data_IF_100390197726
#
_entry.id   IF_100390197726
#
_cell.length_a   1.000
_cell.length_b   1.000
_cell.length_c   1.000
_cell.angle_alpha   90.00
_cell.angle_beta   90.00
_cell.angle_gamma   90.00
#
_symmetry.space_group_name_H-M   'P 1'
#
loop_
_entity.id
_entity.type
_entity.pdbx_description
1 polymer ?
#
# COMPACT_ATOMS: atom_id res chain seq x y z
N UNK A 1 8.59 -4.98 10.22
CA UNK A 1 9.77 -4.10 9.95
C UNK A 1 8.80 -2.75 9.29
N UNK A 2 9.53 -1.17 9.41
CA UNK A 2 8.68 -0.77 8.68
C UNK A 2 9.33 0.50 7.07
N UNK A 3 8.84 0.80 6.62
CA UNK A 3 8.97 1.31 5.13
C UNK A 3 8.35 2.63 5.12
N UNK A 4 8.99 4.35 5.00
CA UNK A 4 8.15 5.38 4.20
C UNK A 4 8.59 6.02 3.51
N UNK A 5 7.79 6.20 2.82
CA UNK A 5 7.68 7.26 1.66
C UNK A 5 7.03 8.71 2.36
N UNK A 6 8.12 9.38 2.17
CA UNK A 6 7.39 11.32 2.46
C UNK A 6 7.86 12.06 1.45
N UNK A 7 6.38 12.62 0.87
CA UNK A 7 6.50 14.02 0.51
C UNK A 7 6.49 15.12 1.84
N UNK A 8 6.23 16.31 1.23
CA UNK A 8 6.10 17.56 2.36
C UNK A 8 5.02 17.37 3.31
N UNK A 9 3.53 16.74 2.21
CA UNK A 9 2.37 16.57 2.65
C UNK A 9 2.30 15.73 2.75
N UNK A 10 2.26 14.54 1.93
CA UNK A 10 1.71 12.84 1.54
C UNK A 10 3.10 11.86 2.44
N UNK A 11 2.39 10.96 3.40
CA UNK A 11 2.96 10.02 3.40
C UNK A 11 2.29 8.19 3.51
N UNK A 12 3.37 7.75 2.94
CA UNK A 12 2.72 6.36 2.59
C UNK A 12 3.44 5.39 3.60
N UNK A 13 3.25 4.66 4.66
CA UNK A 13 4.04 3.65 5.66
C UNK A 13 3.79 2.49 5.37
N UNK A 14 4.33 1.54 4.80
CA UNK A 14 4.19 0.33 4.55
C UNK A 14 5.01 -0.13 6.11
N UNK A 15 4.44 -1.11 6.79
CA UNK A 15 4.23 -2.42 7.94
C UNK A 15 4.58 -3.51 7.32
N UNK A 16 4.72 -4.30 8.07
CA UNK A 16 4.77 -5.81 7.71
C UNK A 16 5.97 -6.70 8.17
N UNK A 17 5.41 -7.77 8.13
CA UNK A 17 6.38 -9.05 9.39
C UNK A 17 6.42 -9.96 8.55
N UNK A 18 7.52 -10.13 8.43
CA UNK A 18 8.28 -11.74 7.74
C UNK A 18 9.37 -12.65 8.91
N UNK A 19 9.15 -13.95 8.28
CA UNK A 19 10.28 -14.96 8.97
C UNK A 19 11.59 -14.38 9.06
N UNK A 20 12.21 -14.41 10.55
CA UNK A 20 13.73 -13.45 10.45
C UNK A 20 14.33 -14.22 9.52
N UNK A 21 15.41 -13.56 8.99
CA UNK A 21 16.28 -14.00 8.09
C UNK A 21 16.01 -13.99 6.28
N UNK A 22 15.12 -13.81 6.13
CA UNK A 22 14.52 -13.13 5.05
C UNK A 22 14.97 -11.93 4.38
N UNK A 23 15.40 -11.88 3.44
CA UNK A 23 15.47 -10.88 2.84
C UNK A 23 15.31 -10.19 1.54
N UNK A 24 14.64 -9.03 0.94
CA UNK A 24 14.39 -8.91 -0.36
C UNK A 24 14.05 -7.40 -1.12
N UNK A 25 14.85 -6.99 -2.27
CA UNK A 25 14.73 -5.95 -2.45
C UNK A 25 13.24 -5.62 -2.81
N UNK A 26 12.50 -4.53 -2.42
CA UNK A 26 11.17 -4.22 -3.02
C UNK A 26 11.27 -2.43 -3.49
N UNK A 27 10.53 -2.11 -4.49
CA UNK A 27 10.96 -1.02 -4.88
C UNK A 27 9.07 -0.59 -4.43
N UNK A 28 9.65 0.91 -3.76
CA UNK A 28 8.36 1.79 -3.04
C UNK A 28 8.32 2.82 -4.05
N UNK A 29 7.38 3.12 -4.58
CA UNK A 29 7.48 4.84 -5.45
C UNK A 29 6.36 5.47 -4.91
N UNK A 30 6.08 6.54 -4.96
CA UNK A 30 5.43 7.56 -4.32
C UNK A 30 4.99 8.73 -5.53
N UNK A 31 3.86 8.97 -5.79
CA UNK A 31 3.48 9.48 -6.73
C UNK A 31 2.45 10.91 -6.61
N UNK A 32 2.59 11.79 -6.96
CA UNK A 32 1.62 13.16 -6.78
C UNK A 32 0.95 13.69 -8.24
N UNK A 33 -0.54 13.52 -8.03
CA UNK A 33 -0.92 14.13 -9.69
C UNK A 33 -0.29 15.09 -9.82
N UNK A 34 -0.01 15.83 -10.88
CA UNK A 34 0.65 17.02 -11.56
C UNK A 34 -0.38 18.66 -11.04
N UNK A 35 -1.87 18.50 -11.13
CA UNK A 35 -2.74 18.91 -10.05
C UNK A 35 -2.98 19.02 -9.01
N UNK A 36 -2.53 18.12 -8.08
CA UNK A 36 -2.50 18.27 -6.64
C UNK A 36 -3.70 17.18 -6.52
N UNK A 37 -4.60 16.81 -7.17
CA UNK A 37 -5.79 15.79 -6.97
C UNK A 37 -5.72 14.74 -6.31
N UNK A 38 -4.47 14.13 -5.84
CA UNK A 38 -4.39 12.88 -5.64
C UNK A 38 -3.08 12.42 -5.73
N UNK A 39 -2.72 11.03 -4.34
CA UNK A 39 -1.88 11.01 -4.22
C UNK A 39 -1.53 9.71 -4.39
N UNK A 40 -0.68 8.90 -5.23
CA UNK A 40 -0.88 7.05 -5.12
C UNK A 40 0.34 6.69 -4.65
N UNK A 41 0.39 5.74 -3.44
CA UNK A 41 1.52 4.43 -3.59
C UNK A 41 1.32 3.34 -4.15
N UNK A 42 2.90 2.74 -4.36
CA UNK A 42 2.92 1.55 -4.92
C UNK A 42 4.07 0.72 -4.34
N UNK A 43 4.04 -0.33 -3.48
CA UNK A 43 4.89 -1.41 -3.05
C UNK A 43 4.94 -2.30 -3.98
N UNK A 44 6.33 -2.76 -4.84
CA UNK A 44 6.29 -4.01 -5.61
C UNK A 44 7.84 -4.52 -5.67
N UNK A 45 7.57 -6.02 -5.75
CA UNK A 45 8.47 -6.70 -6.22
C UNK A 45 9.30 -6.61 -7.63
N UNK A 46 10.19 -5.92 -7.92
CA UNK A 46 10.42 -5.75 -8.92
C UNK A 46 10.94 -6.98 -9.94
N UNK A 47 10.37 -7.41 -11.11
CA UNK A 47 11.03 -8.33 -11.59
C UNK A 47 9.95 -8.70 -12.47
N UNK A 48 9.90 -10.16 -13.06
CA UNK A 48 8.27 -10.81 -13.46
C UNK A 48 8.26 -11.94 -12.44
N UNK A 49 8.86 -12.03 -11.40
CA UNK A 49 8.19 -12.89 -10.48
C UNK A 49 7.83 -12.55 -9.53
N UNK A 50 6.88 -13.41 -8.60
CA UNK A 50 6.45 -13.37 -7.36
C UNK A 50 7.59 -13.30 -6.02
N UNK A 51 6.99 -12.65 -5.36
CA UNK A 51 8.02 -12.45 -3.62
C UNK A 51 8.02 -14.10 -3.73
N UNK A 52 9.39 -14.26 -2.80
CA UNK A 52 9.28 -15.78 -2.42
C UNK A 52 8.95 -15.25 -0.59
N UNK A 53 8.90 -14.08 -0.62
CA UNK A 53 9.05 -13.68 1.36
C UNK A 53 7.52 -14.24 1.76
N UNK A 54 7.62 -15.03 2.98
CA UNK A 54 5.94 -15.77 3.73
C UNK A 54 5.60 -14.27 4.10
N UNK A 55 5.61 -13.45 3.56
CA UNK A 55 4.17 -12.54 5.09
C UNK A 55 3.31 -12.62 5.96
N UNK A 56 3.41 -12.16 6.96
CA UNK A 56 2.56 -12.79 8.23
C UNK A 56 1.26 -11.83 8.07
N UNK A 57 1.83 -10.61 7.77
CA UNK A 57 0.62 -9.16 7.65
C UNK A 57 1.47 -8.36 6.88
N UNK A 58 0.65 -7.39 6.35
CA UNK A 58 0.96 -6.26 5.97
C UNK A 58 0.01 -5.33 6.35
N UNK A 59 0.52 -4.02 6.18
CA UNK A 59 -0.67 -2.39 6.60
C UNK A 59 -0.05 -2.02 5.82
N UNK A 60 -0.78 -0.61 4.79
CA UNK A 60 -0.23 0.59 4.12
C UNK A 60 -0.57 1.26 4.59
N UNK A 61 -0.17 2.14 5.20
CA UNK A 61 -0.89 3.58 5.41
C UNK A 61 -0.82 4.83 4.68
N UNK A 62 -2.07 5.11 4.39
CA UNK A 62 -1.84 7.04 3.73
C UNK A 62 -1.93 7.44 4.64
N UNK A 63 -1.18 9.03 4.54
CA UNK A 63 -1.51 9.78 5.73
C UNK A 63 -1.28 11.41 5.21
N UNK A 64 -2.48 12.13 5.24
CA UNK A 64 -2.11 13.50 4.60
C UNK A 64 -3.19 13.76 3.08
N UNK A 65 -3.69 12.64 3.47
CA UNK A 65 -5.21 12.10 2.72
C UNK A 65 -6.50 12.28 3.74
N UNK A 66 -7.40 12.71 2.93
CA UNK A 66 -9.08 12.46 3.70
C UNK A 66 -9.51 11.91 2.95
N UNK A 67 -9.52 11.20 1.60
CA UNK A 67 -10.06 9.81 1.29
C UNK A 67 -9.24 8.73 1.07
N UNK A 68 -9.74 7.58 1.04
CA UNK A 68 -8.97 6.45 -0.29
C UNK A 68 -9.69 5.80 -1.28
N UNK A 69 -9.80 5.99 -2.47
CA UNK A 69 -10.77 5.96 -3.12
C UNK A 69 -10.57 4.26 -3.87
N UNK A 70 -9.33 4.10 -3.75
CA UNK A 70 -8.72 2.83 -4.27
C UNK A 70 -7.61 2.16 -3.29
N UNK A 71 -7.78 1.38 -3.37
CA UNK A 71 -6.79 0.24 -2.63
C UNK A 71 -6.94 -1.55 -2.77
N UNK A 72 -5.55 -1.94 -3.63
CA UNK A 72 -5.47 -3.07 -3.64
C UNK A 72 -4.40 -4.16 -3.91
N UNK A 73 -4.38 -5.28 -3.25
CA UNK A 73 -2.74 -6.27 -3.06
C UNK A 73 -3.02 -7.39 -3.95
N UNK A 74 -2.03 -7.74 -4.53
CA UNK A 74 -1.59 -8.45 -5.38
C UNK A 74 -0.58 -9.85 -5.14
N UNK A 75 -0.65 -11.02 -4.67
CA UNK A 75 0.17 -12.30 -4.48
C UNK A 75 1.16 -12.80 -5.12
N UNK A 76 0.61 -12.33 -6.78
CA UNK A 76 1.55 -12.51 -7.93
C UNK A 76 1.86 -11.14 -8.91
N UNK A 77 2.73 -10.58 -9.30
CA UNK A 77 2.95 -9.42 -10.29
C UNK A 77 1.44 -8.94 -10.61
N UNK A 78 0.86 -9.94 -11.74
CA UNK A 78 -0.71 -9.50 -12.25
C UNK A 78 -1.74 -10.22 -11.37
N UNK A 79 -1.79 -10.75 -10.40
CA UNK A 79 -2.65 -11.88 -9.85
C UNK A 79 -3.25 -11.37 -8.58
N UNK A 80 -4.45 -10.62 -8.28
CA UNK A 80 -5.21 -10.34 -6.98
C UNK A 80 -5.19 -11.17 -5.90
N UNK A 81 -4.89 -10.73 -4.70
CA UNK A 81 -5.30 -11.31 -3.66
C UNK A 81 -7.01 -10.86 -3.75
N UNK A 82 -7.39 -12.25 -3.15
CA UNK A 82 -8.56 -12.78 -3.02
C UNK A 82 -9.20 -11.85 -1.51
N UNK A 83 -10.16 -11.29 -2.16
CA UNK A 83 -11.33 -9.92 -0.85
C UNK A 83 -10.69 -10.24 0.31
N UNK A 84 -10.90 -12.19 0.81
CA UNK A 84 -11.34 -12.80 2.41
C UNK A 84 -9.82 -11.74 2.61
N UNK A 85 -8.76 -12.00 2.15
CA UNK A 85 -7.15 -12.01 2.16
C UNK A 85 -6.99 -10.57 3.00
N UNK A 86 -7.09 -9.19 2.85
CA UNK A 86 -7.23 -8.12 3.37
C UNK A 86 -8.51 -7.19 3.15
N UNK A 87 -8.33 -6.43 3.44
CA UNK A 87 -9.31 -5.01 3.41
C UNK A 87 -9.01 -3.29 2.81
N UNK A 88 -9.54 -2.52 2.55
CA UNK A 88 -9.33 -1.57 2.32
C UNK A 88 -10.10 -0.97 3.37
N UNK A 89 -10.11 -0.37 4.52
CA UNK A 89 -10.61 0.63 5.45
C UNK A 89 -10.23 1.95 5.41
N UNK A 90 -11.62 2.29 4.63
CA UNK A 90 -11.85 3.93 4.22
C UNK A 90 -11.38 5.33 5.85
N UNK A 91 -11.79 4.47 6.78
CA UNK A 91 -11.86 5.66 8.17
C UNK A 91 -10.12 5.76 8.42
N UNK A 92 -9.68 4.72 8.70
CA UNK A 92 -8.26 4.94 8.67
C UNK A 92 -7.08 5.31 7.72
N UNK A 93 -7.66 5.00 6.55
CA UNK A 93 -7.05 5.56 5.44
C UNK A 93 -6.03 4.29 5.35
N UNK A 94 -6.36 2.92 5.23
CA UNK A 94 -5.58 1.74 5.22
C UNK A 94 -5.47 0.41 4.37
N UNK A 95 -4.72 -0.10 3.86
CA UNK A 95 -5.09 -1.03 3.18
C UNK A 95 -4.43 -2.45 3.96
N UNK A 96 -4.70 -3.34 4.33
CA UNK A 96 -4.12 -4.39 5.35
C UNK A 96 -4.42 -6.06 4.84
N UNK A 97 -3.74 -6.86 5.15
CA UNK A 97 -4.01 -8.56 5.34
C UNK A 97 -5.52 -8.48 6.51
N UNK A 98 -6.06 -9.34 6.03
CA UNK A 98 -6.81 -10.05 7.62
C UNK A 98 -6.21 -10.99 8.53
N UNK A 99 -6.18 -10.76 9.43
CA UNK A 99 -5.98 -11.55 10.15
C UNK A 99 -6.37 -12.87 10.22
N UNK A 100 -5.44 -14.28 9.81
CA UNK A 100 -5.70 -15.54 10.11
C UNK A 100 -6.42 -15.84 8.84
N UNK A 101 -6.53 -15.42 7.60
CA UNK A 101 -6.64 -15.32 5.99
C UNK A 101 -5.94 -14.99 5.35
N UNK A 102 -5.02 -13.83 5.58
CA UNK A 102 -4.24 -13.77 4.69
C UNK A 102 -3.16 -15.03 4.50
N UNK A 103 -2.57 -15.46 3.27
CA UNK A 103 -1.80 -16.48 2.97
C UNK A 103 -0.10 -16.41 3.09
N UNK A 104 0.01 -15.06 3.25
CA UNK A 104 1.63 -14.77 3.00
C UNK A 104 2.20 -14.41 1.44
N UNK A 105 1.31 -14.90 0.59
CA UNK A 105 1.91 -14.24 -0.91
C UNK A 105 1.83 -12.66 -1.10
N UNK A 106 2.53 -12.22 -1.13
CA UNK A 106 2.69 -10.80 -1.55
C UNK A 106 3.42 -9.79 -2.76
N UNK A 107 3.22 -9.59 -3.58
CA UNK A 107 4.13 -9.39 -4.41
C UNK A 107 3.97 -7.29 -4.87
N UNK A 108 2.86 -7.12 -4.81
CA UNK A 108 2.49 -5.87 -5.27
C UNK A 108 1.15 -5.09 -4.13
N UNK A 109 1.43 -3.83 -3.64
CA UNK A 109 0.91 -3.13 -3.28
C UNK A 109 0.58 -1.86 -3.75
N UNK A 110 -1.01 -1.21 -4.08
CA UNK A 110 -1.50 0.18 -4.58
C UNK A 110 -2.24 0.57 -3.57
N UNK A 111 -2.18 1.80 -3.64
CA UNK A 111 -3.42 2.75 -2.90
C UNK A 111 -2.92 4.10 -3.04
N UNK A 112 -4.54 4.91 -3.59
CA UNK A 112 -4.50 5.58 -4.11
C UNK A 112 -5.60 6.76 -3.12
N UNK A 113 -4.81 8.20 -2.56
CA UNK A 113 -5.66 8.80 -1.75
C UNK A 113 -6.23 10.20 -2.12
N UNK A 114 -7.19 10.83 -2.25
CA UNK A 114 -7.30 12.25 -2.15
C UNK A 114 -6.61 13.21 -0.99
N UNK A 115 -6.19 14.09 -1.38
CA UNK A 115 -6.94 15.57 -0.04
C UNK A 115 -7.40 16.18 -0.23
N UNK A 116 -7.62 16.67 0.88
CA UNK A 116 -9.37 17.82 1.07
C UNK A 116 -8.72 18.54 0.99
N UNK A 117 -9.25 19.00 -1.07
CA UNK A 117 -9.24 20.23 -1.87
C UNK A 117 -9.73 21.12 -0.80
N UNK A 118 -9.11 22.61 -0.11
CA UNK A 118 -9.95 23.51 0.38
C UNK A 118 -10.88 23.71 -1.09
N UNK A 119 -12.05 24.35 -0.03
CA UNK A 119 -13.04 25.20 -1.51
C UNK A 119 -12.17 26.56 -1.00
N UNK A 120 -11.72 26.47 -2.56
CA UNK A 120 -11.75 28.13 -2.81
C UNK A 120 -13.07 28.32 -3.00
N UNK A 121 -13.14 29.61 -2.09
CA UNK A 121 -14.65 30.20 -2.24
C UNK A 121 -14.24 31.48 -3.08
N UNK A 122 -15.36 31.72 -3.94
CA UNK A 122 -15.01 32.64 -5.09
C UNK A 122 -16.07 33.33 -4.96
#
# INVERSE_FOLDING_TARGET
MFLFLHDDVFTCRLSYEIPKGETETWRFTLNTAADKSSYSCFAERPGPTKSDLNFKQFKMSLIGVNEINYGEAYGAPSVPLPEEEYKLDKDKMEVSSRRGKFRGNLSRLVALGIPHQPHTEL
#
